data_IF_138634006757
#
_entry.id   IF_138634006757
#
_cell.length_a   1.000
_cell.length_b   1.000
_cell.length_c   1.000
_cell.angle_alpha   90.00
_cell.angle_beta   90.00
_cell.angle_gamma   90.00
#
_symmetry.space_group_name_H-M   'P 1'
#
loop_
_entity.id
_entity.type
_entity.pdbx_description
1 polymer ?
#
# COMPACT_ATOMS: atom_id res chain seq x y z
N UNK A 1 -19.88 -21.56 -22.29
CA UNK A 1 -20.19 -20.34 -22.63
C UNK A 1 -19.76 -19.23 -21.13
N UNK A 2 -18.63 -18.10 -21.06
CA UNK A 2 -18.29 -17.43 -20.65
C UNK A 2 -17.30 -16.86 -21.46
N UNK A 3 -17.69 -15.76 -21.88
CA UNK A 3 -16.96 -15.45 -22.94
C UNK A 3 -15.92 -14.29 -22.62
N UNK A 4 -14.87 -14.08 -23.23
CA UNK A 4 -13.51 -12.82 -22.99
C UNK A 4 -14.10 -11.75 -22.71
N UNK A 5 -13.53 -10.88 -21.54
CA UNK A 5 -13.42 -9.34 -21.41
C UNK A 5 -13.31 -9.22 -19.75
N UNK A 6 -11.98 -8.81 -19.54
CA UNK A 6 -11.76 -7.71 -18.55
C UNK A 6 -12.27 -8.13 -16.90
N UNK A 7 -11.98 -8.61 -16.28
CA UNK A 7 -12.04 -8.09 -14.48
C UNK A 7 -11.36 -8.88 -13.98
N UNK A 8 -10.05 -9.33 -13.48
CA UNK A 8 -9.56 -10.17 -12.67
C UNK A 8 -10.31 -9.41 -11.00
N UNK A 9 -10.96 -10.24 -10.87
CA UNK A 9 -11.67 -10.24 -9.86
C UNK A 9 -11.02 -11.38 -8.36
N UNK A 10 -10.20 -10.82 -7.45
CA UNK A 10 -10.45 -11.03 -6.43
C UNK A 10 -9.21 -11.87 -6.27
N UNK A 11 -8.01 -12.38 -6.55
CA UNK A 11 -6.68 -12.33 -5.98
C UNK A 11 -6.67 -13.10 -4.57
N UNK A 12 -7.16 -13.85 -4.14
CA UNK A 12 -6.88 -14.43 -2.60
C UNK A 12 -5.46 -14.66 -2.17
N UNK A 13 -4.51 -13.34 -1.87
CA UNK A 13 -3.26 -13.63 -1.44
C UNK A 13 -2.59 -14.09 -0.43
N UNK A 14 -2.65 -15.49 0.02
CA UNK A 14 -2.28 -15.96 1.14
C UNK A 14 -0.96 -15.31 0.95
N UNK A 15 -0.87 -14.17 1.92
CA UNK A 15 0.54 -14.09 2.65
C UNK A 15 1.25 -14.44 3.65
N UNK A 16 1.95 -15.46 3.30
CA UNK A 16 2.95 -16.07 5.09
C UNK A 16 3.42 -15.07 5.28
N UNK A 17 3.66 -13.85 5.08
CA UNK A 17 4.65 -12.89 5.20
C UNK A 17 4.39 -11.79 6.00
N UNK A 18 5.14 -10.78 6.92
CA UNK A 18 4.34 -9.56 7.02
C UNK A 18 4.72 -8.38 5.50
N UNK A 19 3.17 -8.30 5.17
CA UNK A 19 3.27 -7.44 4.01
C UNK A 19 2.59 -6.53 3.97
N UNK A 20 2.82 -5.20 3.01
CA UNK A 20 1.74 -4.33 3.26
C UNK A 20 1.33 -4.46 1.59
N UNK A 21 0.16 -3.41 1.73
CA UNK A 21 -0.46 -3.65 0.08
C UNK A 21 -0.03 -2.55 -0.85
N UNK A 22 0.25 -3.03 -2.00
CA UNK A 22 1.00 -2.36 -3.09
C UNK A 22 0.24 -1.43 -3.80
N UNK A 23 -1.63 -1.18 -4.35
CA UNK A 23 -2.36 -0.56 -3.79
C UNK A 23 -2.80 0.95 -3.05
N UNK A 24 -3.74 1.38 -3.05
CA UNK A 24 -3.82 3.01 -2.57
C UNK A 24 -4.40 2.27 -1.18
N UNK A 25 -5.85 1.36 -0.90
CA UNK A 25 -6.19 0.95 -0.03
C UNK A 25 -6.89 -0.21 0.12
N UNK A 26 -6.77 -1.19 0.81
CA UNK A 26 -7.62 -2.32 1.10
C UNK A 26 -9.10 -2.13 2.08
N UNK A 27 -10.07 -3.02 1.89
CA UNK A 27 -11.07 -2.91 2.47
C UNK A 27 -11.58 -4.67 2.85
N UNK A 28 -11.06 -4.95 4.56
CA UNK A 28 -11.53 -6.29 4.86
C UNK A 28 -12.57 -6.48 5.36
N UNK A 29 -13.26 -7.36 5.19
CA UNK A 29 -14.14 -8.20 6.16
C UNK A 29 -13.47 -9.80 6.64
N UNK A 30 -13.50 -9.60 7.91
CA UNK A 30 -13.55 -11.41 8.65
C UNK A 30 -14.76 -11.52 9.78
N UNK A 31 -14.82 -13.11 9.39
CA UNK A 31 -15.34 -13.16 10.25
C UNK A 31 -14.83 -13.49 11.73
N UNK A 32 -13.48 -14.38 11.58
CA UNK A 32 -12.88 -14.48 13.11
C UNK A 32 -11.46 -13.88 13.40
N UNK A 33 -10.86 -14.16 14.70
CA UNK A 33 -9.40 -13.62 14.66
C UNK A 33 -8.57 -14.07 13.87
N UNK A 34 -7.57 -13.44 13.73
CA UNK A 34 -6.48 -13.99 12.62
C UNK A 34 -5.53 -12.99 12.08
N UNK A 35 -5.87 -12.03 11.85
CA UNK A 35 -5.21 -10.75 11.15
C UNK A 35 -4.26 -9.77 12.56
N UNK A 36 -3.27 -9.69 12.14
CA UNK A 36 -2.44 -8.44 12.68
C UNK A 36 -1.77 -7.52 12.22
N UNK A 37 -1.89 -6.37 12.78
CA UNK A 37 -1.87 -5.10 11.96
C UNK A 37 -0.17 -4.25 12.70
N UNK A 38 0.35 -3.53 11.95
CA UNK A 38 1.80 -2.86 12.76
C UNK A 38 1.83 -1.77 12.67
N UNK A 39 1.51 -1.23 13.90
CA UNK A 39 0.99 0.49 14.01
C UNK A 39 1.69 1.00 13.80
N UNK A 40 2.51 1.83 12.58
CA UNK A 40 3.46 2.77 12.80
C UNK A 40 3.19 4.09 13.23
N UNK A 41 4.43 4.99 13.46
CA UNK A 41 4.89 5.86 13.85
C UNK A 41 5.91 7.06 13.24
N UNK A 42 5.40 8.16 13.18
CA UNK A 42 6.66 9.24 12.55
C UNK A 42 7.41 9.36 13.57
N UNK A 43 9.00 9.65 12.52
CA UNK A 43 10.04 9.91 13.79
C UNK A 43 10.81 8.55 14.60
N UNK A 44 10.60 8.22 14.48
CA UNK A 44 11.69 7.09 14.57
C UNK A 44 11.59 6.38 15.84
N UNK A 45 10.62 6.70 16.82
CA UNK A 45 10.56 6.02 18.28
C UNK A 45 9.86 4.90 18.57
N UNK A 46 10.45 3.67 17.81
CA UNK A 46 10.28 2.13 18.32
C UNK A 46 9.19 1.51 18.16
N UNK A 47 8.87 0.21 17.83
CA UNK A 47 8.28 -1.01 16.99
C UNK A 47 7.12 -0.58 17.36
N UNK A 48 6.18 -0.51 17.17
CA UNK A 48 5.06 -0.68 17.24
C UNK A 48 4.65 -2.45 17.17
N UNK A 49 4.48 -2.80 18.13
CA UNK A 49 4.26 -4.52 17.68
C UNK A 49 3.09 -4.59 17.18
N UNK A 50 3.30 -6.00 16.68
CA UNK A 50 1.83 -6.54 16.31
C UNK A 50 0.54 -6.43 16.97
N UNK A 51 -0.28 -6.13 16.75
CA UNK A 51 -1.56 -5.87 17.15
C UNK A 51 -2.53 -6.64 16.83
N UNK A 52 -3.93 -7.28 17.33
CA UNK A 52 -4.65 -8.20 16.82
C UNK A 52 -5.61 -7.11 15.82
N UNK A 53 -6.13 -6.98 14.92
CA UNK A 53 -7.49 -6.66 14.15
C UNK A 53 -8.53 -6.95 15.15
N UNK A 54 -9.70 -6.00 15.12
CA UNK A 54 -10.72 -6.63 15.76
C UNK A 54 -11.65 -7.01 14.72
N UNK A 55 -12.43 -8.05 15.22
CA UNK A 55 -13.44 -9.10 14.55
C UNK A 55 -15.13 -8.24 15.15
N UNK A 56 -15.41 -7.77 13.96
CA UNK A 56 -16.50 -6.49 14.08
C UNK A 56 -17.28 -6.75 13.01
N UNK A 57 -19.21 -7.27 13.47
CA UNK A 57 -20.34 -7.52 12.59
C UNK A 57 -20.31 -6.15 12.38
N UNK A 58 -20.53 -6.25 10.76
CA UNK A 58 -21.06 -5.36 9.76
C UNK A 58 -19.75 -4.16 9.15
N UNK A 59 -18.61 -4.42 10.09
CA UNK A 59 -17.70 -3.57 10.14
C UNK A 59 -16.28 -4.23 8.86
N UNK A 60 -15.43 -3.19 8.15
CA UNK A 60 -14.57 -3.15 7.54
C UNK A 60 -13.74 -2.39 7.90
N UNK A 61 -12.15 -3.82 8.25
CA UNK A 61 -10.89 -3.22 8.46
C UNK A 61 -10.36 -2.34 6.86
N UNK A 62 -10.03 -1.34 7.22
CA UNK A 62 -9.01 -0.52 6.05
C UNK A 62 -7.61 -0.52 6.46
N UNK A 63 -6.48 -1.27 5.32
CA UNK A 63 -5.48 -0.81 5.47
C UNK A 63 -4.83 0.42 4.37
N UNK A 64 -4.33 0.93 4.58
CA UNK A 64 -3.43 1.80 3.68
C UNK A 64 -2.40 1.20 2.84
N UNK A 65 -2.70 1.76 1.39
CA UNK A 65 -1.23 1.26 0.85
C UNK A 65 -0.17 2.06 0.75
N UNK A 66 0.82 1.41 -0.18
CA UNK A 66 2.03 1.72 -0.62
C UNK A 66 1.71 3.35 -1.47
N UNK A 67 0.91 3.18 -2.04
CA UNK A 67 0.51 3.98 -3.10
C UNK A 67 -0.19 5.41 -2.74
N UNK A 68 -0.86 5.32 -1.65
CA UNK A 68 -1.84 6.11 -0.65
C UNK A 68 -1.07 6.41 0.29
N UNK A 69 0.35 5.88 0.59
CA UNK A 69 1.56 6.69 1.29
C UNK A 69 2.03 7.64 0.77
N UNK A 70 2.26 7.04 -0.50
CA UNK A 70 3.33 8.06 -1.30
C UNK A 70 2.42 9.20 -2.20
N UNK A 71 1.54 9.21 -2.56
CA UNK A 71 -0.03 10.16 -2.95
C UNK A 71 -0.09 11.14 -1.24
N UNK A 72 -0.21 10.82 -0.19
CA UNK A 72 -0.05 11.64 0.57
C UNK A 72 1.42 12.25 1.19
N UNK A 73 2.50 12.18 0.92
CA UNK A 73 3.63 12.33 1.47
C UNK A 73 4.01 11.66 2.41
N UNK A 74 3.61 10.52 2.86
CA UNK A 74 3.34 9.62 4.37
C UNK A 74 2.77 10.37 5.35
N UNK A 75 1.79 11.09 5.10
CA UNK A 75 0.69 11.57 6.08
C UNK A 75 0.03 10.50 6.51
N UNK A 76 -0.67 9.54 5.63
CA UNK A 76 -0.95 7.98 5.31
C UNK A 76 -0.01 6.91 5.24
N UNK A 77 -0.28 6.77 6.33
CA UNK A 77 1.57 5.22 6.22
C UNK A 77 0.77 4.08 6.10
N UNK A 78 1.59 3.38 5.14
CA UNK A 78 1.08 1.57 4.94
C UNK A 78 1.33 1.28 6.24
N UNK A 79 0.35 0.09 6.43
CA UNK A 79 0.02 -0.44 7.56
C UNK A 79 0.10 -1.91 7.27
N UNK A 80 1.72 -2.23 7.15
CA UNK A 80 2.14 -3.61 7.64
C UNK A 80 1.18 -4.71 7.98
N UNK A 81 0.81 -5.64 7.62
CA UNK A 81 -0.31 -6.61 7.97
C UNK A 81 0.09 -7.94 7.87
N UNK A 82 -0.70 -9.12 8.65
CA UNK A 82 -0.50 -10.61 8.86
C UNK A 82 -1.08 -11.46 8.86
N UNK A 83 -0.99 -12.50 8.63
CA UNK A 83 -2.41 -13.38 8.99
C UNK A 83 -1.23 -14.62 9.53
N UNK A 84 -1.95 -14.92 10.88
CA UNK A 84 -1.25 -15.92 11.60
C UNK A 84 -2.20 -17.50 11.31
N UNK A 85 -1.62 -18.38 11.55
CA UNK A 85 -1.90 -19.41 11.44
C UNK A 85 -3.43 -19.31 12.44
N UNK A 86 -4.46 -20.11 12.09
CA UNK A 86 -5.36 -20.18 13.30
C UNK A 86 -5.63 -22.07 13.25
N UNK A 87 -6.15 -22.14 14.26
CA UNK A 87 -7.20 -24.10 15.05
C UNK A 87 -8.86 -23.53 14.78
N UNK A 88 -9.04 -22.62 14.66
CA UNK A 88 -9.90 -22.78 13.71
C UNK A 88 -10.34 -22.13 12.15
N UNK A 89 -11.53 -22.31 11.85
CA UNK A 89 -11.81 -21.74 10.14
C UNK A 89 -12.00 -20.21 10.48
N UNK A 90 -11.38 -19.86 9.21
CA UNK A 90 -11.23 -18.66 9.34
C UNK A 90 -11.76 -17.77 7.92
N UNK A 91 -12.61 -17.09 7.41
CA UNK A 91 -12.88 -16.74 5.89
C UNK A 91 -12.44 -15.20 6.17
N UNK A 92 -12.48 -14.59 4.78
CA UNK A 92 -12.34 -13.59 4.79
C UNK A 92 -12.12 -12.68 3.30
N UNK A 93 -13.08 -11.99 3.27
CA UNK A 93 -13.64 -10.83 2.13
C UNK A 93 -12.52 -9.57 1.61
N UNK A 94 -11.64 -9.98 0.70
CA UNK A 94 -10.86 -8.62 0.44
C UNK A 94 -11.45 -7.95 -0.81
N UNK A 95 -10.70 -6.67 -1.07
CA UNK A 95 -11.15 -5.70 -2.04
C UNK A 95 -9.95 -4.82 -2.10
N UNK A 96 -8.88 -5.33 -2.65
CA UNK A 96 -8.02 -4.02 -2.91
C UNK A 96 -8.33 -3.06 -4.13
N UNK A 97 -8.10 -2.07 -3.67
CA UNK A 97 -8.16 -0.21 -4.64
C UNK A 97 -6.95 -0.17 -4.77
N UNK A 98 -6.65 -0.40 -6.41
CA UNK A 98 -5.71 0.45 -6.92
C UNK A 98 -6.14 1.46 -8.06
N UNK A 99 -5.07 2.28 -7.94
CA UNK A 99 -4.90 3.23 -9.49
C UNK A 99 -5.41 2.78 -10.57
N UNK A 100 -5.72 3.04 -12.02
CA UNK A 100 -5.61 2.78 -12.76
C UNK A 100 -3.96 2.31 -13.23
N UNK A 101 -3.31 1.14 -14.04
CA UNK A 101 -2.01 0.63 -14.43
C UNK A 101 -1.20 2.05 -14.44
N UNK A 102 -1.17 3.14 -15.64
CA UNK A 102 -1.04 4.22 -16.23
C UNK A 102 -0.70 5.37 -15.16
N UNK A 103 -1.74 5.55 -14.14
CA UNK A 103 -1.64 6.45 -13.05
C UNK A 103 -0.01 6.80 -12.90
N UNK A 104 0.18 8.00 -12.98
CA UNK A 104 1.63 8.04 -12.39
C UNK A 104 1.15 9.01 -10.99
N UNK A 105 2.00 8.07 -10.04
CA UNK A 105 1.47 8.57 -8.65
C UNK A 105 2.78 9.44 -8.09
N UNK A 106 2.25 10.22 -7.68
CA UNK A 106 3.32 11.19 -6.63
C UNK A 106 2.85 11.93 -5.56
N UNK A 107 3.69 12.79 -4.71
CA UNK A 107 2.90 13.29 -3.61
C UNK A 107 2.18 14.80 -3.87
N UNK A 108 0.68 14.66 -3.88
CA UNK A 108 0.31 15.77 -3.97
C UNK A 108 0.80 17.04 -3.06
N UNK A 109 0.41 18.24 -4.00
CA UNK A 109 0.82 19.17 -3.32
C UNK A 109 0.42 19.80 -2.28
N UNK A 110 -0.08 19.95 -1.27
CA UNK A 110 -1.12 19.67 -0.22
C UNK A 110 -0.05 19.48 0.50
N UNK A 111 0.16 17.81 0.66
CA UNK A 111 1.40 17.52 1.44
C UNK A 111 2.83 17.54 1.26
N UNK A 112 3.24 18.69 0.22
CA UNK A 112 4.48 19.14 0.21
C UNK A 112 4.38 20.24 0.47
N UNK A 113 5.57 20.66 1.47
CA UNK A 113 5.75 21.95 1.97
C UNK A 113 7.48 22.10 2.06
N UNK A 114 7.52 23.51 2.70
CA UNK A 114 8.91 24.16 2.56
C UNK A 114 10.17 22.78 3.60
N UNK A 115 9.04 22.60 4.98
CA UNK A 115 9.35 21.93 6.11
C UNK A 115 8.89 20.01 5.59
N UNK A 116 8.48 20.02 4.54
CA UNK A 116 7.91 18.06 4.82
C UNK A 116 8.09 18.60 2.60
N UNK A 117 9.35 18.34 2.23
CA UNK A 117 9.69 18.08 0.98
C UNK A 117 8.93 16.48 0.15
N UNK A 118 8.55 16.68 -0.87
CA UNK A 118 8.58 15.95 -1.69
C UNK A 118 9.30 14.34 -0.97
N UNK A 119 8.83 13.45 -0.24
CA UNK A 119 9.97 12.35 -0.05
C UNK A 119 9.79 11.28 -0.95
N UNK A 120 8.72 11.18 -1.71
CA UNK A 120 8.78 9.95 -2.48
C UNK A 120 8.75 10.69 -4.25
N UNK A 121 9.48 9.79 -4.78
CA UNK A 121 9.58 10.21 -6.47
C UNK A 121 8.11 9.53 -7.56
N UNK A 122 7.42 10.09 -8.63
CA UNK A 122 6.90 9.50 -9.57
C UNK A 122 6.49 8.17 -9.66
N UNK A 123 6.03 7.33 -9.86
CA UNK A 123 5.64 6.52 -10.15
C UNK A 123 4.61 5.96 -10.86
N UNK A 124 4.58 4.90 -12.05
CA UNK A 124 3.42 4.43 -12.16
C UNK A 124 2.80 3.45 -11.79
N UNK A 125 1.34 2.93 -11.25
CA UNK A 125 0.59 2.29 -10.52
C UNK A 125 1.28 0.74 -11.17
N UNK A 126 1.58 0.51 -12.22
CA UNK A 126 1.84 -0.58 -12.94
C UNK A 126 3.58 -1.10 -12.78
N UNK A 127 4.41 -0.27 -12.80
CA UNK A 127 5.79 0.09 -12.59
C UNK A 127 6.02 -0.55 -11.51
N UNK A 128 5.16 -0.05 -10.41
CA UNK A 128 5.50 -0.21 -9.06
C UNK A 128 4.72 -2.03 -8.59
N UNK A 129 3.82 -1.96 -8.82
CA UNK A 129 3.22 -3.48 -8.71
C UNK A 129 3.90 -4.69 -9.24
N UNK A 130 4.71 -4.49 -10.51
CA UNK A 130 5.56 -5.15 -11.15
C UNK A 130 6.81 -5.56 -10.55
N UNK A 131 7.56 -4.26 -10.08
CA UNK A 131 8.80 -4.19 -9.11
C UNK A 131 8.53 -4.95 -7.61
N UNK A 132 7.28 -5.01 -7.42
CA UNK A 132 6.93 -5.35 -6.11
C UNK A 132 6.60 -7.02 -6.16
N UNK A 133 5.98 -7.70 -7.08
CA UNK A 133 6.29 -9.33 -7.95
C UNK A 133 6.95 -9.39 -7.92
N UNK A 134 7.99 -8.56 -8.52
CA UNK A 134 9.41 -9.46 -8.95
C UNK A 134 10.19 -9.27 -7.46
N UNK A 135 9.99 -8.45 -6.51
CA UNK A 135 11.33 -8.62 -5.09
C UNK A 135 10.27 -9.98 -4.26
N UNK A 136 9.30 -10.44 -4.30
CA UNK A 136 8.29 -11.12 -4.20
C UNK A 136 9.25 -12.34 -4.73
N UNK A 137 9.41 -12.74 -5.50
CA UNK A 137 9.51 -13.62 -6.60
C UNK A 137 11.29 -14.13 -6.21
N UNK A 138 11.61 -13.28 -6.05
CA UNK A 138 12.95 -13.14 -5.69
C UNK A 138 13.28 -13.52 -3.74
N UNK A 139 11.96 -13.47 -3.45
CA UNK A 139 12.15 -13.90 -1.98
C UNK A 139 12.42 -13.04 -1.23
N UNK A 140 13.04 -11.78 -1.60
CA UNK A 140 12.83 -10.18 -0.49
C UNK A 140 12.31 -10.08 0.22
N UNK A 141 10.79 -10.45 -0.19
CA UNK A 141 9.82 -10.27 1.11
C UNK A 141 9.29 -8.36 0.34
N UNK A 142 8.12 -7.91 0.86
CA UNK A 142 7.57 -7.12 0.28
C UNK A 142 8.28 -5.62 1.62
N UNK A 143 8.39 -6.01 3.04
CA UNK A 143 8.79 -5.12 4.24
C UNK A 143 10.32 -5.35 4.25
N UNK A 144 10.98 -4.27 4.65
CA UNK A 144 11.84 -3.86 5.59
C UNK A 144 11.98 -3.59 6.89
N UNK A 145 11.96 -4.53 7.31
CA UNK A 145 12.06 -4.36 9.17
C UNK A 145 12.91 -3.34 9.60
N UNK A 146 14.24 -3.02 8.83
CA UNK A 146 15.13 -2.29 9.69
C UNK A 146 14.71 -1.21 9.63
N UNK A 147 14.45 -0.33 8.39
CA UNK A 147 13.77 0.82 7.54
C UNK A 147 12.27 1.48 8.19
N UNK A 148 11.21 -0.07 8.45
CA UNK A 148 10.11 0.23 8.62
C UNK A 148 9.60 1.06 7.64
N UNK A 149 9.16 0.15 6.35
CA UNK A 149 8.56 0.76 5.02
C UNK A 149 8.81 -0.58 4.05
N UNK A 150 7.85 -0.28 3.23
CA UNK A 150 8.29 -1.30 1.88
C UNK A 150 9.16 -1.16 1.30
N UNK A 151 9.85 -2.34 0.81
CA UNK A 151 10.95 -2.44 -0.25
C UNK A 151 10.59 -2.04 -1.20
N UNK A 152 9.68 -2.29 -2.23
CA UNK A 152 9.44 -1.65 -2.93
C UNK A 152 8.49 -0.14 -2.75
N UNK A 153 8.23 0.30 -2.33
CA UNK A 153 8.35 1.79 -1.48
C UNK A 153 9.96 2.52 -1.52
N UNK A 154 10.54 1.98 -2.19
CA UNK A 154 11.92 2.27 -1.47
C UNK A 154 11.91 3.73 -3.00
N UNK A 155 12.15 4.72 -2.50
CA UNK A 155 11.97 5.48 -3.00
C UNK A 155 13.22 6.40 -3.87
N UNK A 156 13.54 5.36 -5.11
CA UNK A 156 14.37 5.35 -5.75
C UNK A 156 13.97 4.72 -6.96
N UNK A 157 12.98 5.43 -7.63
CA UNK A 157 12.25 4.80 -8.83
C UNK A 157 13.35 5.51 -9.83
N UNK A 158 14.57 5.09 -11.10
CA UNK A 158 14.72 5.32 -11.89
C UNK A 158 16.08 6.53 -11.46
N UNK A 159 16.81 5.98 -9.89
CA UNK A 159 18.46 6.37 -10.06
C UNK A 159 18.50 7.99 -9.91
N UNK A 160 17.58 8.49 -9.37
CA UNK A 160 17.65 9.74 -8.35
C UNK A 160 17.22 11.24 -9.25
N UNK A 161 16.39 10.89 -10.75
CA UNK A 161 16.02 11.91 -11.43
C UNK A 161 14.54 12.42 -11.04
N UNK A 162 14.16 13.44 -9.71
CA UNK A 162 13.56 13.76 -9.45
C UNK A 162 12.54 14.67 -10.33
N UNK A 163 11.89 14.12 -11.10
CA UNK A 163 11.47 14.84 -11.90
C UNK A 163 9.83 15.93 -10.67
N UNK A 164 10.29 17.06 -10.69
CA UNK A 164 9.30 18.13 -10.43
C UNK A 164 7.96 17.68 -11.55
N UNK A 165 6.95 17.86 -11.09
CA UNK A 165 5.86 18.38 -11.90
C UNK A 165 5.55 19.09 -11.61
N UNK A 166 5.70 19.95 -12.39
CA UNK A 166 4.64 21.31 -12.64
C UNK A 166 3.38 21.22 -12.95
N UNK A 167 2.48 20.86 -12.34
CA UNK A 167 1.35 20.87 -12.42
C UNK A 167 1.04 22.16 -12.87
N UNK A 168 0.68 22.19 -14.70
CA UNK A 168 0.29 23.72 -15.30
C UNK A 168 -1.02 23.92 -14.27
N UNK A 169 -1.49 25.61 -13.63
CA UNK A 169 -2.34 26.00 -13.19
C UNK A 169 -3.78 25.81 -14.57
N UNK A 170 -4.52 25.26 -13.96
CA UNK A 170 -6.16 24.64 -14.63
C UNK A 170 -6.88 25.87 -14.64
N UNK A 171 -6.78 26.76 -16.23
CA UNK A 171 -7.17 27.76 -16.46
C UNK A 171 -8.89 27.28 -16.69
N UNK A 172 -9.34 27.92 -15.57
CA UNK A 172 -10.71 27.78 -15.69
C UNK A 172 -11.43 28.69 -17.03
N UNK A 173 -11.70 28.70 -17.79
CA UNK A 173 -11.99 29.27 -18.76
C UNK A 173 -13.50 29.61 -18.42
N UNK A 174 -13.58 30.86 -18.00
CA UNK A 174 -15.01 31.11 -18.06
C UNK A 174 -15.95 31.36 -18.90
#
# INVERSE_FOLDING_TARGET
MFEDGAGDFGTIRLLHYPGDDFECFTLMHQNAPGLQLMPRQRGGGGHGGWVDAPVRPGEFVVTVGDMLERLTNGVLLATPHRVLPTHHARDSIIRFNAFAPHTLVAPLRPFVTADRPAAYSPVEMREHMETTMRNLEAGLGSWDTERQRSRSASYEYNGGERRVLECEPNTMSQ
#
